data_IF_208887884303
#
_entry.id   IF_208887884303
#
_cell.length_a   1.000
_cell.length_b   1.000
_cell.length_c   1.000
_cell.angle_alpha   90.00
_cell.angle_beta   90.00
_cell.angle_gamma   90.00
#
_symmetry.space_group_name_H-M   'P 1'
#
loop_
_entity.id
_entity.type
_entity.pdbx_description
1 polymer ?
#
# COMPACT_ATOMS: atom_id res chain seq x y z
N UNK A 1 -23.58 -25.79 11.62
CA UNK A 1 -23.64 -26.58 12.46
C UNK A 1 -22.27 -26.61 13.01
N UNK A 2 -22.63 -26.41 14.37
CA UNK A 2 -20.96 -25.78 15.09
C UNK A 2 -20.35 -27.42 15.47
N UNK A 3 -18.99 -27.30 14.67
CA UNK A 3 -18.11 -28.96 14.78
C UNK A 3 -17.78 -28.55 16.55
N UNK A 4 -18.21 -29.64 17.24
CA UNK A 4 -17.51 -29.98 18.64
C UNK A 4 -15.88 -29.97 18.54
N UNK A 5 -15.35 -28.36 19.36
CA UNK A 5 -13.93 -28.38 19.08
C UNK A 5 -13.78 -29.43 20.17
N UNK A 6 -12.39 -29.76 19.43
CA UNK A 6 -11.60 -30.97 19.63
C UNK A 6 -10.98 -30.65 21.34
N UNK A 7 -11.16 -32.09 21.90
CA UNK A 7 -10.10 -31.67 23.48
C UNK A 7 -8.85 -32.10 23.37
N UNK A 8 -7.88 -30.66 23.37
CA UNK A 8 -6.59 -30.58 23.01
C UNK A 8 -5.62 -30.51 24.32
N UNK A 9 -6.37 -30.49 25.77
CA UNK A 9 -5.40 -30.86 27.14
C UNK A 9 -4.73 -31.69 26.81
N UNK A 10 -3.14 -31.09 27.30
CA UNK A 10 -2.51 -32.54 27.21
C UNK A 10 -1.86 -32.57 26.01
N UNK A 11 -2.33 -31.92 24.83
CA UNK A 11 -1.60 -32.18 23.53
C UNK A 11 -0.50 -30.86 23.41
N UNK A 12 0.91 -31.84 22.70
CA UNK A 12 1.96 -30.44 22.91
C UNK A 12 1.67 -30.50 20.99
N UNK A 13 2.52 -29.21 20.97
CA UNK A 13 2.55 -28.08 19.58
C UNK A 13 3.51 -27.47 19.53
N UNK A 14 4.54 -28.26 19.07
CA UNK A 14 6.21 -27.47 18.98
C UNK A 14 6.38 -27.45 20.55
N UNK A 15 6.74 -26.68 21.34
CA UNK A 15 6.95 -25.85 22.33
C UNK A 15 5.92 -25.70 23.68
N UNK A 16 4.81 -25.75 22.79
CA UNK A 16 3.71 -25.63 23.90
C UNK A 16 3.31 -26.85 24.39
N UNK A 17 2.91 -26.79 25.48
CA UNK A 17 1.60 -28.13 26.17
C UNK A 17 0.43 -27.43 26.52
N UNK A 18 -0.81 -27.85 26.24
CA UNK A 18 -1.72 -27.32 26.57
C UNK A 18 -2.16 -27.76 27.88
N UNK A 19 -2.57 -26.89 28.79
CA UNK A 19 -2.87 -27.01 30.32
C UNK A 19 -4.88 -26.99 30.73
N UNK A 20 -5.10 -26.17 29.97
CA UNK A 20 -6.74 -26.12 30.11
C UNK A 20 -7.39 -25.29 29.05
N UNK A 21 -8.61 -25.47 28.75
CA UNK A 21 -9.59 -24.58 28.00
C UNK A 21 -9.90 -23.36 28.55
N UNK A 22 -9.86 -22.55 28.07
CA UNK A 22 -10.32 -20.70 28.21
C UNK A 22 -12.04 -20.74 28.49
N UNK A 23 -11.85 -20.02 29.91
CA UNK A 23 -13.72 -20.09 29.87
C UNK A 23 -14.49 -18.90 28.72
N UNK A 24 -13.65 -17.80 27.94
CA UNK A 24 -14.18 -17.15 27.57
C UNK A 24 -15.02 -17.54 26.63
N UNK A 25 -16.33 -17.29 26.12
CA UNK A 25 -17.43 -17.60 25.17
C UNK A 25 -17.20 -17.07 23.81
N UNK A 26 -16.70 -16.91 22.84
CA UNK A 26 -16.73 -16.70 21.81
C UNK A 26 -16.30 -17.57 20.66
N UNK A 27 -16.32 -17.28 19.25
CA UNK A 27 -16.52 -17.95 17.91
C UNK A 27 -14.95 -18.89 17.86
N UNK A 28 -14.56 -18.70 18.43
CA UNK A 28 -12.82 -19.46 18.46
C UNK A 28 -13.09 -20.14 20.19
N UNK A 29 -12.52 -21.31 20.14
CA UNK A 29 -11.98 -21.86 21.33
C UNK A 29 -10.85 -21.70 21.28
N UNK A 30 -10.36 -20.60 22.66
CA UNK A 30 -8.88 -20.59 23.32
C UNK A 30 -8.48 -21.25 23.93
N UNK A 31 -6.72 -21.85 24.15
CA UNK A 31 -6.40 -22.43 25.13
C UNK A 31 -5.14 -21.99 25.75
N UNK A 32 -5.16 -22.26 27.09
CA UNK A 32 -3.88 -22.08 27.84
C UNK A 32 -2.87 -22.79 27.65
N UNK A 33 -1.43 -22.21 27.18
CA UNK A 33 -0.51 -23.05 27.27
C UNK A 33 0.65 -22.94 27.44
N UNK A 34 1.51 -24.03 28.16
CA UNK A 34 2.77 -23.54 28.97
C UNK A 34 3.84 -24.22 28.10
N UNK A 35 4.83 -22.91 27.72
CA UNK A 35 5.80 -23.14 27.22
C UNK A 35 6.94 -23.85 27.43
N UNK A 36 8.10 -24.74 26.24
CA UNK A 36 8.89 -25.15 27.11
C UNK A 36 9.92 -23.93 27.87
N UNK A 37 10.34 -22.93 27.53
CA UNK A 37 11.02 -21.95 28.42
C UNK A 37 10.41 -21.63 29.45
N UNK A 38 9.53 -22.06 30.25
CA UNK A 38 8.71 -21.82 31.74
C UNK A 38 7.42 -20.66 31.31
N UNK A 39 7.19 -19.97 30.10
CA UNK A 39 6.54 -19.07 29.89
C UNK A 39 5.16 -19.55 29.38
N UNK A 40 3.95 -18.94 29.81
CA UNK A 40 2.03 -19.18 29.25
C UNK A 40 1.94 -18.46 28.04
N UNK A 41 1.15 -18.88 27.75
CA UNK A 41 0.51 -18.56 25.96
C UNK A 41 -0.90 -18.65 26.24
N UNK A 42 -1.76 -17.38 25.54
CA UNK A 42 -3.26 -18.15 25.20
C UNK A 42 -3.22 -18.53 23.91
N UNK A 43 -3.76 -19.35 23.13
CA UNK A 43 -3.81 -19.87 21.48
C UNK A 43 -5.18 -19.93 21.13
N UNK A 44 -5.84 -20.26 19.97
CA UNK A 44 -6.60 -20.81 19.43
C UNK A 44 -6.30 -21.51 19.23
N UNK A 45 -7.59 -22.70 18.87
CA UNK A 45 -7.47 -23.91 17.78
C UNK A 45 -6.69 -24.07 16.76
N UNK A 46 -7.38 -23.64 16.06
CA UNK A 46 -7.14 -23.02 14.76
C UNK A 46 -5.51 -22.77 14.44
N UNK A 47 -5.07 -21.86 15.30
CA UNK A 47 -3.54 -21.69 15.17
C UNK A 47 -2.65 -22.83 15.96
N UNK A 48 -3.25 -23.88 16.98
CA UNK A 48 -2.39 -24.57 17.16
C UNK A 48 -2.63 -26.04 16.44
N UNK A 49 -3.91 -26.42 15.63
CA UNK A 49 -3.65 -27.46 14.81
C UNK A 49 -3.11 -26.98 12.98
N UNK A 50 -3.41 -25.80 12.96
CA UNK A 50 -2.47 -25.44 10.97
C UNK A 50 -0.97 -25.33 11.52
N UNK A 51 -0.29 -25.49 12.96
CA UNK A 51 1.22 -25.32 13.57
C UNK A 51 1.67 -23.98 13.03
N UNK A 52 0.50 -22.93 13.00
CA UNK A 52 0.78 -21.41 13.61
C UNK A 52 1.82 -21.26 14.56
N UNK A 53 0.97 -21.73 15.85
CA UNK A 53 1.64 -21.03 16.82
C UNK A 53 2.35 -22.35 17.72
N UNK A 54 3.98 -21.61 17.65
CA UNK A 54 4.64 -23.68 17.99
C UNK A 54 5.30 -22.85 19.40
N UNK A 55 5.27 -21.61 20.18
CA UNK A 55 5.98 -21.14 21.33
C UNK A 55 5.10 -20.19 21.61
N UNK A 56 5.37 -19.50 22.63
CA UNK A 56 4.80 -18.50 23.61
C UNK A 56 6.03 -17.40 22.60
N UNK A 57 6.68 -17.36 21.58
CA UNK A 57 7.11 -16.41 20.86
C UNK A 57 8.74 -16.56 21.25
N UNK A 58 9.13 -17.38 22.16
CA UNK A 58 10.63 -17.19 22.53
C UNK A 58 11.50 -17.83 21.45
N UNK A 59 10.66 -19.30 20.54
CA UNK A 59 11.55 -19.42 19.31
C UNK A 59 11.88 -18.29 18.40
N UNK A 60 10.71 -17.24 18.27
CA UNK A 60 11.08 -16.46 17.13
C UNK A 60 11.98 -15.14 17.89
N UNK A 61 12.20 -15.12 19.12
CA UNK A 61 13.15 -13.99 19.50
C UNK A 61 14.25 -14.90 19.06
N UNK A 62 14.71 -16.32 19.50
CA UNK A 62 15.92 -17.06 19.27
C UNK A 62 16.32 -16.88 18.03
N UNK A 63 15.69 -17.31 17.14
CA UNK A 63 15.21 -17.44 15.58
C UNK A 63 16.05 -16.02 14.53
N UNK A 64 15.25 -14.94 15.52
CA UNK A 64 15.72 -13.39 15.29
C UNK A 64 16.83 -12.57 15.89
N UNK A 65 17.28 -13.25 17.10
CA UNK A 65 18.99 -13.70 17.33
C UNK A 65 19.88 -14.06 16.79
N UNK A 66 19.55 -15.45 15.94
CA UNK A 66 20.82 -16.39 15.55
C UNK A 66 20.79 -15.99 13.79
N UNK A 67 19.77 -15.43 13.29
CA UNK A 67 19.37 -15.48 12.09
C UNK A 67 20.20 -13.65 11.86
N UNK A 68 20.14 -12.89 12.70
CA UNK A 68 20.67 -11.08 12.97
C UNK A 68 22.23 -11.07 12.89
N UNK A 69 22.82 -12.57 13.42
CA UNK A 69 24.35 -12.70 13.59
C UNK A 69 24.76 -13.74 12.26
N UNK A 70 23.75 -14.37 11.62
CA UNK A 70 24.06 -15.05 10.37
C UNK A 70 23.93 -14.10 9.07
N UNK A 71 23.07 -12.72 9.32
CA UNK A 71 22.63 -12.02 7.65
C UNK A 71 23.34 -10.80 8.05
N UNK A 72 24.08 -10.39 8.70
CA UNK A 72 25.03 -9.49 8.92
C UNK A 72 25.62 -8.96 7.85
N UNK A 73 25.27 -8.47 7.16
CA UNK A 73 25.97 -7.90 6.02
C UNK A 73 26.80 -6.69 5.91
N UNK A 74 27.84 -6.80 5.70
CA UNK A 74 28.93 -5.61 6.12
C UNK A 74 28.69 -4.49 4.79
N UNK A 75 28.26 -3.38 4.79
CA UNK A 75 28.44 -2.59 4.05
C UNK A 75 29.36 -1.60 3.50
N UNK A 76 30.49 -1.50 4.74
CA UNK A 76 31.66 -0.41 4.46
C UNK A 76 32.45 -0.44 3.03
N UNK A 77 32.26 0.61 2.67
CA UNK A 77 33.05 1.15 1.45
C UNK A 77 32.01 0.59 0.13
N UNK A 78 30.69 0.15 0.22
CA UNK A 78 29.73 0.17 -0.88
C UNK A 78 29.06 1.52 -1.19
N UNK A 79 29.06 1.53 -2.25
CA UNK A 79 28.32 2.96 -3.24
C UNK A 79 26.76 2.44 -3.33
N UNK A 80 25.89 3.12 -2.95
CA UNK A 80 24.25 3.26 -3.24
C UNK A 80 24.09 4.87 -3.35
N UNK A 81 23.98 4.33 -4.93
CA UNK A 81 23.41 5.73 -5.78
C UNK A 81 24.52 6.95 -5.39
N UNK A 82 24.19 7.72 -4.81
CA UNK A 82 25.18 9.40 -4.49
C UNK A 82 25.65 8.68 -2.94
N UNK A 83 25.73 7.66 -2.35
CA UNK A 83 26.08 7.74 -0.95
C UNK A 83 26.95 6.38 -1.00
N UNK A 84 28.38 6.81 -0.34
CA UNK A 84 29.47 5.63 -0.02
C UNK A 84 28.96 5.89 1.73
N UNK A 85 28.90 4.24 2.00
CA UNK A 85 29.08 3.47 3.22
C UNK A 85 30.48 4.33 3.82
N UNK A 86 30.50 4.60 5.26
CA UNK A 86 31.69 4.80 6.24
C UNK A 86 32.12 3.41 6.89
N UNK A 87 30.70 3.52 7.71
CA UNK A 87 30.80 3.03 8.97
C UNK A 87 29.46 2.38 9.67
N UNK A 88 29.47 1.63 10.51
CA UNK A 88 28.15 1.05 11.26
C UNK A 88 27.89 2.43 11.83
N UNK A 89 26.92 2.80 12.20
CA UNK A 89 26.01 4.11 12.69
C UNK A 89 25.96 3.79 14.66
N UNK A 90 26.32 4.52 15.62
CA UNK A 90 26.17 4.22 17.09
C UNK A 90 24.96 4.86 17.47
N UNK A 91 24.22 3.69 18.31
CA UNK A 91 22.82 4.31 19.05
C UNK A 91 21.19 4.80 18.18
N UNK A 92 21.59 3.69 17.43
CA UNK A 92 20.61 3.36 16.90
C UNK A 92 19.14 3.13 17.58
N UNK A 93 17.88 3.68 17.44
CA UNK A 93 16.69 3.25 17.84
C UNK A 93 16.19 1.61 18.45
N UNK A 94 15.65 1.10 19.49
CA UNK A 94 15.61 -0.48 19.37
C UNK A 94 14.95 -0.94 18.29
N UNK A 95 14.97 -1.69 17.23
CA UNK A 95 13.92 -2.23 16.45
C UNK A 95 14.44 -1.49 15.02
N UNK A 96 15.34 -0.43 15.29
CA UNK A 96 15.37 0.03 13.50
C UNK A 96 16.82 -0.73 13.23
N UNK A 97 17.03 -2.20 12.48
CA UNK A 97 18.08 -2.42 12.16
C UNK A 97 19.38 -2.10 11.99
N UNK A 98 20.37 -2.71 11.46
CA UNK A 98 21.65 -1.87 11.60
C UNK A 98 21.67 -0.66 10.52
N UNK A 99 22.09 0.31 11.03
CA UNK A 99 21.85 1.53 10.78
C UNK A 99 23.73 2.08 9.83
N UNK A 100 24.13 2.44 8.67
CA UNK A 100 25.26 3.19 8.25
C UNK A 100 25.00 4.73 8.00
N UNK A 101 26.83 5.08 8.69
CA UNK A 101 27.09 6.32 8.29
C UNK A 101 27.31 6.60 6.58
N UNK A 102 26.74 7.38 5.75
CA UNK A 102 27.04 7.74 4.79
C UNK A 102 27.45 8.72 4.16
N UNK A 103 28.29 9.07 3.52
CA UNK A 103 28.81 10.12 2.70
C UNK A 103 28.54 10.04 1.30
N UNK A 104 27.68 11.03 0.86
CA UNK A 104 26.72 11.93 -0.32
C UNK A 104 28.02 12.55 -1.28
N UNK A 105 27.65 12.38 -2.35
CA UNK A 105 28.46 12.54 -3.22
C UNK A 105 28.42 14.84 -3.12
N UNK A 106 27.47 14.83 -2.91
CA UNK A 106 27.34 16.31 -2.27
C UNK A 106 28.01 16.60 -1.24
N UNK A 107 28.78 16.02 -0.81
CA UNK A 107 30.13 16.36 0.60
C UNK A 107 28.93 15.92 2.21
N UNK A 108 27.78 16.08 1.65
CA UNK A 108 26.61 15.85 3.13
C UNK A 108 26.87 14.48 3.25
N UNK A 109 26.45 14.62 4.43
CA UNK A 109 26.31 13.25 5.57
C UNK A 109 25.24 12.88 6.19
N UNK A 110 24.58 11.47 5.77
CA UNK A 110 23.24 10.54 6.18
C UNK A 110 24.12 9.50 7.18
N UNK A 111 22.75 8.86 8.37
CA UNK A 111 22.53 7.66 8.16
C UNK A 111 21.02 6.96 7.65
N UNK A 112 21.45 5.96 7.16
CA UNK A 112 20.18 5.13 6.56
C UNK A 112 20.48 3.42 7.17
N UNK A 113 19.41 2.94 6.87
CA UNK A 113 19.07 1.61 7.16
C UNK A 113 19.76 0.74 6.54
N UNK A 114 20.37 -0.75 6.55
CA UNK A 114 20.70 -1.41 5.48
C UNK A 114 19.60 -1.84 4.59
N UNK A 115 18.29 -1.88 4.73
CA UNK A 115 17.02 -2.36 4.32
C UNK A 115 17.22 -1.33 3.04
N UNK A 116 17.21 -0.44 3.24
CA UNK A 116 16.89 1.09 2.35
C UNK A 116 18.03 1.12 1.13
N UNK A 117 19.11 0.83 2.34
CA UNK A 117 20.14 1.02 1.31
C UNK A 117 20.07 -0.33 0.20
N UNK A 118 20.07 -1.64 0.22
CA UNK A 118 19.92 -2.61 -0.06
C UNK A 118 18.81 -2.54 -1.15
N UNK A 119 17.77 -2.47 -0.49
CA UNK A 119 16.55 -1.66 -1.19
C UNK A 119 16.36 -0.77 -2.74
N UNK A 120 17.29 0.35 -2.31
CA UNK A 120 18.16 1.36 -3.51
C UNK A 120 16.74 2.46 -3.14
N UNK A 121 15.79 2.15 -1.90
CA UNK A 121 15.26 3.69 -1.60
C UNK A 121 15.72 4.75 -1.51
N UNK A 122 16.69 5.07 -0.89
CA UNK A 122 17.49 5.45 -0.61
C UNK A 122 19.18 5.79 -0.90
N UNK A 123 18.88 7.13 -2.18
CA UNK A 123 20.32 6.85 -3.42
C UNK A 123 21.23 8.39 -2.94
N UNK A 124 20.42 8.96 -1.64
CA UNK A 124 20.82 10.78 -1.77
C UNK A 124 20.41 11.00 -0.05
N UNK A 125 21.27 11.64 0.21
CA UNK A 125 21.33 12.64 1.77
C UNK A 125 19.81 13.68 1.95
N UNK A 126 18.83 13.51 0.32
CA UNK A 126 17.90 13.98 0.16
C UNK A 126 18.23 15.89 -0.61
N UNK A 127 19.48 15.75 -0.65
CA UNK A 127 20.13 16.83 -1.66
C UNK A 127 19.45 16.80 -3.04
N UNK A 128 19.01 15.29 -3.55
CA UNK A 128 18.43 16.49 -5.16
C UNK A 128 16.73 16.39 -5.24
N UNK A 129 15.94 15.58 -3.26
CA UNK A 129 14.52 16.65 -3.48
C UNK A 129 14.64 18.07 -2.90
N UNK A 130 15.69 18.60 -2.33
CA UNK A 130 15.93 20.40 -1.97
C UNK A 130 16.10 20.72 -3.34
N UNK A 131 17.03 20.60 -4.34
CA UNK A 131 17.20 21.06 -5.65
C UNK A 131 15.95 21.01 -6.14
N UNK A 132 15.26 19.69 -6.13
CA UNK A 132 14.03 19.70 -7.07
C UNK A 132 12.71 20.85 -6.66
N UNK A 133 12.58 20.60 -5.42
CA UNK A 133 11.71 21.79 -4.43
C UNK A 133 12.19 23.09 -4.45
N UNK A 134 12.97 23.33 -4.37
CA UNK A 134 13.87 24.49 -4.92
C UNK A 134 13.22 25.31 -6.10
N UNK A 135 13.76 24.33 -7.27
CA UNK A 135 13.18 24.64 -8.55
C UNK A 135 11.35 24.72 -8.57
N UNK A 136 10.79 23.74 -8.29
CA UNK A 136 9.38 24.20 -8.22
C UNK A 136 8.67 24.88 -7.56
N UNK A 137 9.55 25.79 -6.37
CA UNK A 137 9.22 26.95 -6.03
C UNK A 137 9.78 28.36 -6.86
N UNK A 138 10.32 28.22 -7.93
CA UNK A 138 10.25 29.25 -8.63
C UNK A 138 10.37 29.15 -9.89
N UNK A 139 9.33 28.01 -10.04
CA UNK A 139 8.38 27.46 -11.24
C UNK A 139 7.10 28.47 -10.80
N UNK A 140 6.81 27.98 -9.29
CA UNK A 140 5.49 27.98 -9.20
C UNK A 140 5.62 29.85 -8.84
N UNK A 141 6.60 30.89 -8.37
CA UNK A 141 6.46 32.40 -8.79
C UNK A 141 6.18 32.79 -10.17
N UNK A 142 6.33 32.03 -11.05
CA UNK A 142 6.03 32.60 -11.91
C UNK A 142 4.35 33.14 -12.09
N UNK A 143 3.66 34.28 -12.93
CA UNK A 143 2.67 34.94 -12.61
C UNK A 143 1.67 34.07 -14.11
N UNK A 144 2.43 33.79 -15.09
CA UNK A 144 1.28 32.76 -15.74
C UNK A 144 1.06 31.70 -15.18
N UNK A 145 2.11 30.65 -14.61
CA UNK A 145 1.60 29.38 -14.07
C UNK A 145 0.76 30.16 -13.10
N UNK A 146 0.83 31.05 -11.83
CA UNK A 146 -0.16 31.27 -10.57
C UNK A 146 -1.32 31.76 -11.97
N UNK A 147 -1.26 32.17 -12.60
CA UNK A 147 -2.86 32.48 -13.29
C UNK A 147 -3.77 31.32 -13.65
N UNK A 148 -2.73 30.11 -14.59
CA UNK A 148 -3.03 28.96 -15.31
C UNK A 148 -3.78 28.33 -13.43
N UNK A 149 -2.90 28.15 -12.11
CA UNK A 149 -3.42 27.75 -11.73
C UNK A 149 -4.72 28.17 -11.02
N UNK A 150 -4.82 29.16 -10.62
CA UNK A 150 -5.96 29.91 -10.04
C UNK A 150 -7.53 29.83 -10.41
N UNK A 151 -7.08 29.77 -12.56
CA UNK A 151 -8.10 29.56 -13.61
C UNK A 151 -8.48 28.03 -12.92
N UNK A 152 -7.94 26.99 -13.19
CA UNK A 152 -7.89 25.67 -12.44
C UNK A 152 -8.88 25.50 -11.26
N UNK A 153 -8.18 26.81 -10.47
CA UNK A 153 -8.62 26.23 -8.86
C UNK A 153 -10.06 27.17 -9.16
N UNK A 154 -10.52 27.60 -9.59
CA UNK A 154 -11.84 28.87 -9.68
C UNK A 154 -13.14 27.60 -10.38
N UNK A 155 -12.09 26.73 -10.96
CA UNK A 155 -13.32 25.35 -11.40
C UNK A 155 -13.05 24.56 -10.26
N UNK A 156 -13.38 24.73 -8.92
CA UNK A 156 -13.39 23.99 -7.48
C UNK A 156 -15.06 23.64 -7.74
N UNK A 157 -14.77 22.47 -8.39
CA UNK A 157 -15.25 21.28 -8.36
C UNK A 157 -16.07 20.96 -7.30
N UNK A 158 -17.40 21.05 -7.23
CA UNK A 158 -18.43 20.64 -6.44
C UNK A 158 -18.14 19.17 -6.68
N UNK A 159 -18.92 18.25 -5.35
CA UNK A 159 -18.84 17.26 -5.39
C UNK A 159 -20.18 16.55 -5.74
N UNK A 160 -20.08 15.82 -6.78
CA UNK A 160 -21.50 14.93 -6.96
C UNK A 160 -21.29 13.70 -6.49
N UNK A 161 -21.90 12.72 -5.63
CA UNK A 161 -21.59 11.92 -5.21
C UNK A 161 -20.39 11.15 -5.14
N UNK A 162 -19.51 12.03 -4.60
CA UNK A 162 -17.97 11.78 -3.80
C UNK A 162 -17.04 11.98 -4.99
N UNK A 163 -17.84 12.41 -6.29
CA UNK A 163 -16.69 12.64 -7.91
C UNK A 163 -16.72 14.16 -8.10
N UNK A 164 -15.51 14.47 -8.08
CA UNK A 164 -15.06 15.91 -8.72
C UNK A 164 -15.56 16.48 -10.03
N UNK A 165 -16.46 17.46 -10.27
CA UNK A 165 -17.14 17.61 -11.04
C UNK A 165 -16.37 18.05 -12.59
N UNK A 166 -15.10 18.49 -12.09
CA UNK A 166 -14.13 18.34 -13.00
C UNK A 166 -13.32 17.06 -13.39
N UNK A 167 -13.91 15.75 -13.37
CA UNK A 167 -13.60 14.64 -13.81
C UNK A 167 -14.79 13.83 -14.54
N UNK A 168 -16.14 15.11 -14.26
CA UNK A 168 -17.05 15.05 -15.16
C UNK A 168 -16.80 15.45 -16.21
N UNK A 169 -16.32 16.57 -16.48
CA UNK A 169 -15.96 17.41 -17.36
C UNK A 169 -14.52 16.84 -18.65
N UNK A 170 -14.20 16.51 -17.70
CA UNK A 170 -12.62 16.00 -18.44
C UNK A 170 -13.63 14.41 -19.17
N UNK A 171 -14.54 13.92 -18.82
CA UNK A 171 -15.07 13.01 -19.32
C UNK A 171 -15.45 13.24 -21.16
N UNK A 172 -15.84 14.57 -21.07
CA UNK A 172 -16.10 15.02 -22.22
C UNK A 172 -14.67 15.68 -23.04
N UNK A 173 -13.95 15.74 -22.60
CA UNK A 173 -12.61 16.00 -23.40
C UNK A 173 -11.37 15.39 -22.74
N UNK A 174 -10.52 15.28 -23.00
CA UNK A 174 -9.46 15.26 -24.51
C UNK A 174 -9.02 13.37 -24.56
N UNK A 175 -8.73 13.17 -26.24
CA UNK A 175 -8.31 12.19 -26.53
C UNK A 175 -9.02 10.75 -26.51
N UNK A 176 -10.36 11.08 -27.08
CA UNK A 176 -11.27 10.01 -28.04
C UNK A 176 -9.77 8.85 -28.00
N UNK A 177 -10.34 7.44 -27.85
CA UNK A 177 -9.48 6.44 -27.72
C UNK A 177 -9.68 5.62 -29.19
N UNK A 178 -8.66 5.29 -29.83
CA UNK A 178 -8.51 5.24 -31.57
C UNK A 178 -9.97 4.31 -31.78
N UNK A 179 -10.06 3.57 -31.07
CA UNK A 179 -11.57 2.45 -31.38
C UNK A 179 -12.96 3.00 -30.63
N UNK A 180 -13.08 4.52 -30.31
CA UNK A 180 -14.15 5.24 -30.16
C UNK A 180 -14.88 5.52 -31.47
N UNK A 181 -16.37 4.90 -31.98
CA UNK A 181 -17.02 4.81 -32.94
C UNK A 181 -17.91 5.91 -32.80
N UNK A 182 -18.32 6.95 -32.16
CA UNK A 182 -19.26 7.69 -31.46
C UNK A 182 -18.64 8.79 -31.59
N UNK A 183 -17.61 8.93 -31.73
CA UNK A 183 -16.73 10.42 -31.29
C UNK A 183 -17.30 10.85 -29.81
N UNK A 184 -17.83 10.23 -28.73
CA UNK A 184 -18.25 10.61 -27.61
C UNK A 184 -18.39 9.55 -26.80
N UNK A 185 -17.05 9.72 -25.77
CA UNK A 185 -17.35 8.67 -24.24
C UNK A 185 -18.54 8.27 -23.71
N UNK A 186 -18.68 7.16 -23.46
CA UNK A 186 -20.04 6.91 -22.64
C UNK A 186 -20.89 6.62 -24.23
N UNK A 187 -21.07 6.90 -25.44
CA UNK A 187 -21.94 6.83 -26.23
C UNK A 187 -21.72 5.52 -27.05
N UNK A 188 -21.75 4.60 -27.58
CA UNK A 188 -21.65 3.62 -28.57
C UNK A 188 -22.48 2.48 -29.31
N UNK A 189 -22.47 2.68 -30.70
CA UNK A 189 -23.50 1.60 -31.37
C UNK A 189 -23.56 0.16 -30.82
N UNK A 190 -24.69 -0.44 -30.68
CA UNK A 190 -24.82 -1.46 -30.34
C UNK A 190 -25.23 -2.67 -31.35
N UNK A 191 -24.65 -3.22 -32.29
CA UNK A 191 -24.67 -3.82 -33.65
C UNK A 191 -26.02 -5.22 -33.06
N UNK A 192 -25.83 -5.85 -32.16
CA UNK A 192 -26.57 -6.80 -31.40
C UNK A 192 -28.06 -6.45 -31.58
N UNK A 193 -28.00 -4.95 -30.49
CA UNK A 193 -29.58 -4.46 -30.86
C UNK A 193 -29.65 -3.68 -31.57
N UNK A 194 -29.19 -3.30 -32.72
CA UNK A 194 -29.62 -2.16 -33.58
C UNK A 194 -29.58 -0.77 -32.49
N UNK A 195 -29.26 -0.53 -31.72
CA UNK A 195 -29.31 0.55 -30.84
C UNK A 195 -27.84 1.55 -30.41
N UNK A 196 -27.86 2.65 -30.10
CA UNK A 196 -27.19 3.19 -29.61
C UNK A 196 -27.15 3.45 -28.28
N UNK A 197 -26.55 3.16 -27.49
CA UNK A 197 -26.37 3.32 -25.67
C UNK A 197 -25.46 3.84 -25.52
N UNK A 198 -26.14 4.69 -24.14
CA UNK A 198 -25.40 5.74 -23.80
C UNK A 198 -25.23 5.12 -22.12
N UNK A 199 -23.96 5.13 -21.66
CA UNK A 199 -23.59 5.16 -20.33
C UNK A 199 -22.35 5.63 -19.89
N UNK A 200 -22.35 5.92 -18.10
CA UNK A 200 -21.14 6.15 -17.55
C UNK A 200 -20.70 5.32 -16.72
N UNK A 201 -19.46 5.35 -16.62
CA UNK A 201 -18.58 4.73 -15.73
C UNK A 201 -17.92 5.59 -14.33
N UNK A 202 -18.25 5.27 -12.89
CA UNK A 202 -17.81 5.72 -11.99
C UNK A 202 -17.28 4.80 -11.13
N UNK A 203 -15.97 4.84 -10.42
CA UNK A 203 -15.70 4.05 -9.75
C UNK A 203 -15.49 2.54 -10.31
N UNK A 204 -15.06 2.42 -11.52
CA UNK A 204 -14.81 1.02 -12.05
C UNK A 204 -16.31 0.45 -12.30
N UNK A 205 -17.79 1.32 -12.02
CA UNK A 205 -18.80 0.37 -11.98
C UNK A 205 -19.70 1.34 -13.49
N UNK A 206 -19.98 0.49 -14.03
CA UNK A 206 -20.90 0.85 -15.39
C UNK A 206 -22.14 1.19 -14.95
N UNK A 207 -22.76 2.22 -14.95
CA UNK A 207 -24.24 2.90 -15.21
C UNK A 207 -24.70 3.30 -16.91
N UNK A 208 -25.71 2.32 -17.17
CA UNK A 208 -26.24 2.38 -18.01
C UNK A 208 -27.21 3.34 -18.11
N UNK A 209 -26.74 4.66 -18.91
CA UNK A 209 -28.16 5.78 -19.14
C UNK A 209 -29.62 5.13 -19.75
N UNK A 210 -29.27 4.78 -21.24
CA UNK A 210 -30.19 4.03 -21.94
C UNK A 210 -29.82 3.83 -23.04
N UNK A 211 -30.70 3.54 -23.81
CA UNK A 211 -30.97 3.20 -25.02
C UNK A 211 -31.63 3.58 -26.30
N UNK A 212 -31.09 4.17 -27.21
CA UNK A 212 -31.80 5.21 -28.52
C UNK A 212 -31.90 4.54 -30.14
N UNK A 213 -32.81 5.07 -30.66
CA UNK A 213 -32.57 4.29 -31.78
C UNK A 213 -31.70 5.49 -32.71
N UNK A 214 -31.56 6.50 -32.27
CA UNK A 214 -30.60 7.50 -32.77
C UNK A 214 -29.63 7.99 -31.64
N UNK A 215 -28.43 8.65 -32.84
CA UNK A 215 -27.29 8.63 -32.39
C UNK A 215 -27.15 10.15 -31.21
N UNK A 216 -28.20 11.09 -31.40
CA UNK A 216 -28.29 12.51 -30.64
C UNK A 216 -28.90 12.40 -29.66
N UNK A 217 -30.11 11.44 -29.99
CA UNK A 217 -30.67 11.14 -28.18
C UNK A 217 -29.72 10.79 -27.08
N UNK A 218 -28.88 9.48 -27.50
CA UNK A 218 -28.07 9.13 -26.78
C UNK A 218 -27.04 10.05 -26.39
N UNK A 219 -26.76 10.99 -26.78
CA UNK A 219 -25.75 12.28 -26.30
C UNK A 219 -26.37 13.22 -25.50
N UNK A 220 -27.90 13.57 -25.88
CA UNK A 220 -28.27 13.90 -24.85
C UNK A 220 -28.28 13.80 -23.77
N UNK A 221 -29.08 12.52 -23.61
CA UNK A 221 -29.00 11.82 -22.23
C UNK A 221 -27.70 11.62 -21.62
N UNK A 222 -26.80 11.49 -22.22
CA UNK A 222 -25.15 11.69 -21.41
C UNK A 222 -24.75 12.68 -21.14
N UNK A 223 -25.44 13.67 -21.68
CA UNK A 223 -25.54 15.71 -21.58
C UNK A 223 -26.09 15.95 -19.96
N UNK A 224 -27.14 15.98 -19.65
CA UNK A 224 -28.30 15.70 -19.03
C UNK A 224 -28.04 15.12 -17.35
#
# INVERSE_FOLDING_TARGET
MRVPTPNLIGKRFGRLVVEKKSPEKGHAAFWFCKCDCGNKTKVTTSNLLAGITKSCGCLDKENRAKFAKLNFKDLTGKRFGMLTVLRQSVGVKKGSGTTWFCKCDCGNYTDVASTKLIQGTTKSCGCQLKKAREKWKNIYKDEKIQEKIKKTFRKNDGREKNTKLSILELATSDKLKANNSSGVTGVSYSKRDKRWRSYITVKHIRYELGYFKDKESAIQERIS
#
